data_IF_875275683019
#
_entry.id   IF_875275683019
#
_cell.length_a   1.000
_cell.length_b   1.000
_cell.length_c   1.000
_cell.angle_alpha   90.00
_cell.angle_beta   90.00
_cell.angle_gamma   90.00
#
_symmetry.space_group_name_H-M   'P 1'
#
loop_
_entity.id
_entity.type
_entity.pdbx_description
1 polymer ?
#
# COMPACT_ATOMS: atom_id res chain seq x y z
N UNK A 1 -1.78 9.50 2.87
CA UNK A 1 -2.75 10.99 3.28
C UNK A 1 -4.13 10.72 2.79
N UNK A 2 -4.78 10.37 1.66
CA UNK A 2 -5.56 10.05 0.92
C UNK A 2 -6.62 8.71 1.47
N UNK A 3 -6.06 8.27 2.59
CA UNK A 3 -6.52 7.27 3.33
C UNK A 3 -7.44 7.62 4.52
N UNK A 4 -7.00 9.09 4.95
CA UNK A 4 -8.10 9.59 6.08
C UNK A 4 -9.62 10.18 5.42
N UNK A 5 -9.42 9.71 4.27
CA UNK A 5 -11.43 10.21 3.43
C UNK A 5 -12.09 9.13 3.18
N UNK A 6 -11.14 7.95 3.64
CA UNK A 6 -12.01 6.93 3.70
C UNK A 6 -13.05 6.55 4.99
N UNK A 7 -12.20 7.03 6.44
CA UNK A 7 -13.10 7.14 7.14
C UNK A 7 -13.70 8.42 7.79
N UNK A 8 -13.77 9.68 6.84
CA UNK A 8 -14.17 10.85 7.01
C UNK A 8 -15.87 10.59 5.92
N UNK A 9 -15.44 9.92 5.04
CA UNK A 9 -16.62 9.45 4.12
C UNK A 9 -17.37 8.40 4.33
N UNK A 10 -16.95 7.28 4.86
CA UNK A 10 -17.21 6.17 5.39
C UNK A 10 -18.10 6.55 6.59
N UNK A 11 -17.71 7.34 7.50
CA UNK A 11 -18.81 7.24 9.00
C UNK A 11 -19.68 8.26 8.40
N UNK A 12 -19.60 9.33 7.66
CA UNK A 12 -20.55 10.58 6.63
C UNK A 12 -21.54 9.81 5.97
N UNK A 13 -21.43 8.56 4.97
CA UNK A 13 -22.27 7.33 4.48
C UNK A 13 -23.09 6.78 5.52
N UNK A 14 -22.28 6.18 6.15
CA UNK A 14 -23.05 5.44 7.23
C UNK A 14 -24.11 6.26 7.97
N UNK A 15 -23.83 7.86 8.49
CA UNK A 15 -24.42 8.87 9.11
C UNK A 15 -25.93 9.11 8.24
N UNK A 16 -26.03 8.96 6.86
CA UNK A 16 -26.96 9.24 6.33
C UNK A 16 -26.29 10.66 5.69
N UNK A 17 -25.09 11.63 5.53
CA UNK A 17 -25.03 12.89 5.68
C UNK A 17 -23.87 12.61 4.62
N UNK A 18 -24.88 12.06 3.35
CA UNK A 18 -24.71 11.72 2.22
C UNK A 18 -23.62 13.18 1.17
N UNK A 19 -24.33 14.60 1.39
CA UNK A 19 -23.65 15.68 0.76
C UNK A 19 -22.35 16.26 0.92
N UNK A 20 -22.08 15.71 2.66
CA UNK A 20 -20.81 15.78 2.93
C UNK A 20 -19.35 15.33 2.63
N UNK A 21 -19.78 14.26 2.25
CA UNK A 21 -18.97 12.95 1.26
C UNK A 21 -18.15 13.85 0.23
N UNK A 22 -19.10 14.84 -0.41
CA UNK A 22 -18.53 15.44 -1.84
C UNK A 22 -17.57 16.63 -1.55
N UNK A 23 -17.93 17.32 -0.11
CA UNK A 23 -16.78 18.58 0.52
C UNK A 23 -15.83 17.96 0.91
N UNK A 24 -15.96 16.60 1.63
CA UNK A 24 -14.46 16.28 2.03
C UNK A 24 -13.50 15.62 0.88
N UNK A 25 -14.15 15.56 -0.63
CA UNK A 25 -13.35 15.15 -1.37
C UNK A 25 -12.54 16.11 -2.05
N UNK A 26 -13.22 17.14 -2.40
CA UNK A 26 -12.33 18.59 -2.60
C UNK A 26 -11.79 18.95 -1.33
N UNK A 27 -12.14 19.10 -0.25
CA UNK A 27 -11.23 19.57 0.94
C UNK A 27 -9.69 18.59 0.72
N UNK A 28 -10.08 16.73 0.73
CA UNK A 28 -8.52 16.15 0.06
C UNK A 28 -7.96 16.69 -1.02
N UNK A 29 -8.60 16.99 -2.33
CA UNK A 29 -7.97 17.49 -3.22
C UNK A 29 -6.82 18.39 -3.62
N UNK A 30 -7.69 19.40 -2.35
CA UNK A 30 -6.78 20.80 -2.16
C UNK A 30 -5.38 20.71 -1.03
N UNK A 31 -5.67 20.01 -0.35
CA UNK A 31 -5.23 19.43 0.72
C UNK A 31 -3.96 18.41 0.20
N UNK A 32 -4.11 17.73 -0.66
CA UNK A 32 -3.18 16.89 -0.93
C UNK A 32 -2.61 17.45 -2.30
N UNK A 33 -3.42 18.18 -3.03
CA UNK A 33 -2.66 18.98 -4.22
C UNK A 33 -1.76 20.06 -3.56
N UNK A 34 -2.18 20.73 -2.68
CA UNK A 34 -0.74 21.70 -2.03
C UNK A 34 0.70 20.39 -0.85
N UNK A 35 -0.18 19.82 -0.89
CA UNK A 35 1.05 19.14 0.02
C UNK A 35 1.76 18.14 -1.32
N UNK A 36 1.47 18.10 -2.24
CA UNK A 36 2.28 17.54 -3.32
C UNK A 36 2.96 18.54 -4.11
N UNK A 37 2.54 19.76 -3.68
CA UNK A 37 3.43 21.37 -4.42
C UNK A 37 4.60 21.09 -3.42
N UNK A 38 4.72 21.40 -2.22
CA UNK A 38 5.91 20.99 -1.07
C UNK A 38 6.88 20.17 -1.62
N UNK A 39 6.26 18.91 -1.85
CA UNK A 39 7.06 18.17 -2.50
C UNK A 39 8.12 17.77 -3.50
N UNK A 40 7.05 18.72 -4.85
CA UNK A 40 8.31 18.97 -5.78
C UNK A 40 9.40 19.01 -5.48
N UNK A 41 10.44 20.07 -4.91
CA UNK A 41 11.72 19.91 -4.91
C UNK A 41 12.35 18.87 -4.33
N UNK A 42 11.96 18.11 -4.06
CA UNK A 42 12.31 16.32 -3.75
C UNK A 42 12.42 15.57 -4.91
N UNK A 43 11.39 15.95 -5.60
CA UNK A 43 11.45 14.87 -7.31
C UNK A 43 12.46 16.03 -8.36
N UNK A 44 12.26 17.30 -7.98
CA UNK A 44 13.73 18.00 -9.39
C UNK A 44 14.48 18.02 -8.59
N UNK A 45 15.05 17.79 -7.40
CA UNK A 45 16.68 17.93 -6.74
C UNK A 45 17.23 15.97 -6.70
N UNK A 46 16.08 15.58 -7.06
CA UNK A 46 16.93 13.76 -6.94
C UNK A 46 18.16 13.64 -7.39
N UNK A 47 18.46 13.83 -8.28
CA UNK A 47 20.12 14.02 -9.06
C UNK A 47 21.38 14.48 -7.72
N UNK A 48 21.37 15.47 -7.68
CA UNK A 48 21.91 16.25 -6.76
C UNK A 48 21.84 16.01 -5.16
N UNK A 49 20.38 15.47 -5.03
CA UNK A 49 20.29 14.88 -3.47
C UNK A 49 21.05 13.51 -3.39
N UNK A 50 20.88 12.20 -4.50
CA UNK A 50 21.27 11.28 -4.62
C UNK A 50 23.33 11.23 -4.65
N UNK A 51 23.87 11.86 -5.30
CA UNK A 51 24.93 12.48 -5.56
C UNK A 51 25.55 12.87 -4.34
N UNK A 52 25.12 14.04 -3.54
CA UNK A 52 25.01 14.31 -1.71
C UNK A 52 25.55 12.80 -1.14
N UNK A 53 24.09 11.80 -1.16
CA UNK A 53 24.13 10.33 -0.48
C UNK A 53 25.54 9.83 -0.91
N UNK A 54 26.66 9.99 -1.55
CA UNK A 54 26.80 9.38 -2.07
C UNK A 54 26.86 8.25 -3.03
N UNK A 55 25.92 8.42 -4.28
CA UNK A 55 25.52 7.71 -5.28
C UNK A 55 26.18 7.54 -6.33
N UNK A 56 26.18 6.72 -7.42
CA UNK A 56 27.28 6.83 -8.19
C UNK A 56 26.57 8.29 -9.81
N UNK A 57 27.64 8.50 -10.13
CA UNK A 57 26.81 10.19 -11.21
C UNK A 57 25.81 9.07 -11.95
N UNK A 58 25.86 8.10 -12.74
CA UNK A 58 25.51 7.55 -13.56
C UNK A 58 23.99 6.77 -13.14
N UNK A 59 23.83 6.62 -11.92
CA UNK A 59 22.64 5.71 -11.46
C UNK A 59 21.98 7.46 -11.02
N UNK A 60 22.32 8.20 -10.55
CA UNK A 60 21.71 9.26 -10.17
C UNK A 60 20.89 10.43 -10.83
N UNK A 61 21.71 10.15 -12.40
CA UNK A 61 21.17 10.92 -12.86
C UNK A 61 19.97 9.54 -13.79
N UNK A 62 19.84 8.60 -14.20
CA UNK A 62 18.69 8.15 -14.15
C UNK A 62 17.37 7.96 -13.31
N UNK A 63 18.00 7.83 -12.37
CA UNK A 63 17.23 8.18 -11.01
C UNK A 63 16.64 9.54 -11.15
N UNK A 64 17.01 10.61 -11.18
CA UNK A 64 16.34 12.34 -11.44
C UNK A 64 15.98 12.15 -12.79
N UNK A 65 16.41 11.66 -13.73
CA UNK A 65 15.17 11.50 -15.32
C UNK A 65 13.62 11.02 -14.06
N UNK A 66 13.98 9.89 -13.70
CA UNK A 66 13.10 9.22 -13.56
C UNK A 66 11.82 9.88 -12.43
N UNK A 67 12.17 10.65 -11.47
CA UNK A 67 11.99 10.97 -10.63
C UNK A 67 10.99 12.56 -11.10
N UNK A 68 11.70 12.84 -12.34
CA UNK A 68 10.78 14.10 -13.15
C UNK A 68 9.55 13.56 -14.14
N UNK A 69 9.58 12.74 -14.25
CA UNK A 69 8.77 12.16 -14.61
C UNK A 69 7.37 11.54 -13.33
N UNK A 70 7.68 11.38 -12.47
CA UNK A 70 7.24 10.73 -11.15
C UNK A 70 6.06 11.67 -10.87
N UNK A 71 6.40 13.10 -10.97
CA UNK A 71 5.49 14.08 -10.31
C UNK A 71 4.63 14.13 -11.24
N UNK A 72 3.93 13.75 -12.29
CA UNK A 72 3.25 13.45 -13.36
C UNK A 72 2.27 12.33 -12.40
N UNK A 73 2.83 11.18 -12.52
CA UNK A 73 2.09 10.49 -11.56
C UNK A 73 1.83 10.32 -10.05
N UNK A 74 2.52 11.42 -9.22
CA UNK A 74 2.24 11.93 -8.31
C UNK A 74 0.86 12.52 -8.28
N UNK A 75 0.69 13.81 -9.24
CA UNK A 75 -0.75 14.19 -9.38
C UNK A 75 -1.59 13.34 -9.56
N UNK A 76 -1.55 12.02 -10.37
CA UNK A 76 -2.92 11.35 -11.01
C UNK A 76 -3.18 10.86 -9.63
N UNK A 77 -2.19 9.82 -8.35
CA UNK A 77 -2.07 9.49 -7.23
C UNK A 77 -3.66 10.31 -6.53
N UNK A 78 -3.44 11.57 -6.61
CA UNK A 78 -4.27 12.49 -5.49
C UNK A 78 -5.72 12.19 -6.43
N UNK A 79 -5.96 12.35 -7.22
CA UNK A 79 -7.72 11.82 -8.20
C UNK A 79 -7.60 10.61 -7.78
N UNK A 80 -6.81 9.88 -7.88
CA UNK A 80 -6.90 8.00 -8.36
C UNK A 80 -7.00 7.45 -6.54
N UNK A 81 -6.72 7.82 -5.69
CA UNK A 81 -7.09 7.39 -4.90
C UNK A 81 -8.03 7.70 -3.76
N UNK A 82 -8.21 9.60 -3.72
CA UNK A 82 -9.37 10.32 -3.46
C UNK A 82 -10.72 9.76 -3.91
N UNK A 83 -10.74 9.54 -5.30
CA UNK A 83 -12.13 9.48 -5.96
C UNK A 83 -12.46 7.84 -5.56
N UNK A 84 -11.22 6.88 -5.22
CA UNK A 84 -11.70 5.80 -5.20
C UNK A 84 -12.08 5.38 -4.04
N UNK A 85 -11.46 6.26 -2.76
CA UNK A 85 -11.92 6.12 -1.56
C UNK A 85 -13.58 6.77 -0.72
N UNK A 86 -13.47 7.63 -2.14
CA UNK A 86 -15.05 8.43 -1.88
C UNK A 86 -16.16 7.49 -2.44
N UNK A 87 -15.79 6.34 -3.45
CA UNK A 87 -16.72 5.87 -4.41
C UNK A 87 -16.41 4.05 -3.31
N UNK A 88 -15.53 3.92 -2.89
CA UNK A 88 -15.21 2.75 -1.73
C UNK A 88 -16.26 3.06 -0.33
N UNK A 89 -16.44 4.01 0.15
CA UNK A 89 -17.24 4.28 1.27
C UNK A 89 -18.87 3.97 0.58
N UNK A 90 -18.92 4.56 -0.51
CA UNK A 90 -20.32 3.95 -0.39
C UNK A 90 -20.66 2.97 -1.75
N UNK A 91 -19.71 1.74 -0.98
CA UNK A 91 -19.86 0.64 -1.96
C UNK A 91 -19.70 0.33 -4.14
N UNK A 92 -19.25 1.44 -4.15
CA UNK A 92 -19.26 1.74 -5.78
C UNK A 92 -18.04 1.49 -6.09
N UNK A 93 -17.60 0.04 -5.71
CA UNK A 93 -16.60 -0.91 -6.07
C UNK A 93 -16.20 -1.30 -7.55
N UNK A 94 -17.27 -1.76 -8.26
CA UNK A 94 -17.49 -2.52 -9.38
C UNK A 94 -16.66 -0.99 -10.47
N UNK A 95 -16.91 0.41 -10.43
CA UNK A 95 -16.52 0.92 -11.52
C UNK A 95 -14.82 1.22 -11.17
N UNK A 96 -14.24 0.89 -10.14
CA UNK A 96 -12.94 1.18 -9.71
C UNK A 96 -12.88 -0.47 -10.52
N UNK A 97 -13.07 -1.24 -10.04
CA UNK A 97 -12.86 -2.61 -10.75
C UNK A 97 -13.07 -2.60 -12.53
N UNK A 98 -13.87 -2.24 -12.89
CA UNK A 98 -13.60 -2.20 -14.29
C UNK A 98 -12.73 -1.28 -15.20
N UNK A 99 -12.26 -0.28 -14.61
CA UNK A 99 -11.56 0.73 -14.77
C UNK A 99 -10.11 0.18 -14.62
N UNK A 100 -9.40 -0.15 -13.43
CA UNK A 100 -8.45 -0.99 -13.41
C UNK A 100 -8.01 -1.71 -14.40
N UNK A 101 -8.75 -3.27 -14.49
CA UNK A 101 -8.90 -4.05 -15.26
C UNK A 101 -8.77 -3.44 -17.55
N UNK A 102 -9.67 -2.64 -17.13
CA UNK A 102 -9.44 -1.38 -18.80
C UNK A 102 -8.11 -1.08 -18.85
N UNK A 103 -7.50 -0.42 -17.39
CA UNK A 103 -6.18 0.42 -17.57
C UNK A 103 -4.96 -0.56 -17.74
N UNK A 104 -5.24 -1.86 -17.15
CA UNK A 104 -3.89 -2.61 -16.77
C UNK A 104 -3.69 -3.02 -18.49
N UNK A 105 -4.86 -3.10 -19.10
CA UNK A 105 -5.26 -4.09 -20.19
C UNK A 105 -4.18 -2.83 -21.66
N UNK A 106 -4.21 -1.49 -21.33
CA UNK A 106 -4.25 -0.71 -21.97
C UNK A 106 -2.54 -0.81 -21.83
N UNK A 107 -2.07 -0.42 -20.43
CA UNK A 107 -0.49 -0.25 -20.27
C UNK A 107 0.19 -1.13 -20.28
N UNK A 108 -0.26 -2.52 -20.63
CA UNK A 108 0.11 -4.11 -21.44
C UNK A 108 0.61 -3.22 -22.84
N UNK A 109 -0.29 -2.72 -23.19
CA UNK A 109 -0.32 -2.32 -24.84
C UNK A 109 0.81 -1.43 -25.12
N UNK A 110 0.88 -0.63 -24.69
CA UNK A 110 1.65 1.05 -24.21
C UNK A 110 2.84 0.68 -23.97
N UNK A 111 3.38 -0.16 -23.14
CA UNK A 111 4.74 -0.38 -22.72
C UNK A 111 4.80 -0.91 -23.44
N UNK A 112 4.39 -2.40 -24.18
CA UNK A 112 5.23 -3.07 -25.77
C UNK A 112 5.16 -2.18 -26.58
N UNK A 113 4.14 -1.48 -27.15
CA UNK A 113 4.36 -0.26 -28.12
C UNK A 113 5.23 0.11 -27.87
N UNK A 114 5.69 1.02 -26.66
CA UNK A 114 6.82 2.50 -26.63
C UNK A 114 7.84 2.01 -25.92
N UNK A 115 7.66 1.15 -25.32
CA UNK A 115 9.61 0.10 -24.96
C UNK A 115 10.36 -1.28 -26.24
N UNK A 116 9.42 -1.71 -26.28
CA UNK A 116 9.63 -2.66 -27.12
C UNK A 116 9.61 -2.32 -29.01
N UNK A 117 8.35 -1.82 -29.46
CA UNK A 117 8.37 -1.53 -31.17
C UNK A 117 9.49 0.30 -31.24
N UNK A 118 8.69 0.80 -30.42
CA UNK A 118 9.18 2.17 -30.94
C UNK A 118 10.68 2.30 -30.12
N UNK A 119 10.73 1.90 -28.92
CA UNK A 119 12.63 1.40 -28.59
C UNK A 119 12.92 3.09 -27.97
N UNK A 120 11.89 3.65 -27.36
CA UNK A 120 11.38 4.72 -26.37
C UNK A 120 12.23 4.61 -25.29
N UNK A 121 12.73 3.19 -24.83
CA UNK A 121 13.69 3.23 -23.95
C UNK A 121 12.70 3.84 -22.62
N UNK A 122 13.32 4.47 -21.23
CA UNK A 122 13.16 4.58 -20.10
C UNK A 122 11.88 5.60 -20.16
N UNK A 123 11.86 6.49 -21.31
CA UNK A 123 10.76 7.98 -21.51
C UNK A 123 9.75 6.83 -22.32
N UNK A 124 9.81 5.78 -22.95
CA UNK A 124 8.81 4.73 -23.57
C UNK A 124 7.91 4.25 -22.03
N UNK A 125 8.04 3.98 -21.29
CA UNK A 125 8.19 3.29 -20.13
C UNK A 125 7.69 3.83 -18.85
N UNK A 126 8.30 5.18 -18.94
CA UNK A 126 7.58 6.06 -17.70
C UNK A 126 6.14 6.80 -18.66
N UNK A 127 5.91 7.13 -19.97
CA UNK A 127 5.13 7.58 -20.39
C UNK A 127 3.80 6.35 -20.52
N UNK A 128 4.35 5.16 -20.59
CA UNK A 128 2.59 4.48 -20.86
C UNK A 128 2.38 3.83 -19.65
N UNK A 129 3.28 4.20 -17.81
CA UNK A 129 2.72 4.34 -16.50
C UNK A 129 2.22 5.02 -16.38
N UNK A 130 2.04 6.75 -16.51
CA UNK A 130 1.51 8.14 -16.61
C UNK A 130 0.43 7.87 -17.12
N UNK A 131 0.17 7.61 -18.51
CA UNK A 131 -0.75 7.56 -19.25
C UNK A 131 -2.09 6.31 -18.70
N UNK A 132 -1.39 5.22 -18.55
CA UNK A 132 -2.04 3.93 -17.62
C UNK A 132 -2.95 4.29 -16.31
N UNK A 133 -2.18 5.64 -15.22
CA UNK A 133 -2.67 5.83 -13.90
C UNK A 133 -3.75 6.88 -14.49
N UNK A 134 -3.66 7.88 -15.60
CA UNK A 134 -4.40 8.77 -15.90
C UNK A 134 -5.96 8.24 -16.53
N UNK A 135 -5.90 6.95 -17.22
CA UNK A 135 -6.87 6.46 -17.65
C UNK A 135 -8.30 6.42 -16.58
N UNK A 136 -7.57 5.60 -15.37
CA UNK A 136 -9.08 5.41 -13.89
C UNK A 136 -9.17 6.54 -13.62
N UNK A 137 -8.37 7.84 -13.50
CA UNK A 137 -8.75 9.35 -12.97
C UNK A 137 -9.48 9.63 -13.60
N UNK A 138 -10.22 9.53 -14.79
CA UNK A 138 -10.46 10.39 -15.97
C UNK A 138 -11.79 9.55 -16.00
N UNK A 139 -12.03 8.38 -15.72
CA UNK A 139 -12.87 7.76 -15.74
C UNK A 139 -13.38 7.58 -14.80
N UNK A 140 -13.10 7.68 -13.54
CA UNK A 140 -13.92 8.06 -11.70
C UNK A 140 -14.31 9.41 -12.07
N UNK A 141 -13.72 10.32 -12.13
CA UNK A 141 -14.00 12.05 -11.77
C UNK A 141 -15.13 12.20 -12.97
N UNK A 142 -15.28 11.56 -13.66
CA UNK A 142 -16.49 11.72 -15.04
C UNK A 142 -17.81 10.83 -14.23
N UNK A 143 -17.24 9.72 -13.75
CA UNK A 143 -18.04 8.85 -12.86
C UNK A 143 -18.95 9.81 -12.04
N UNK A 144 -18.33 10.15 -10.77
CA UNK A 144 -18.59 11.01 -10.19
C UNK A 144 -19.00 12.01 -10.51
N UNK A 145 -18.65 12.94 -11.10
CA UNK A 145 -18.75 14.23 -11.74
C UNK A 145 -20.22 14.27 -12.92
N UNK A 146 -20.53 13.29 -13.35
CA UNK A 146 -21.52 13.23 -14.22
C UNK A 146 -22.61 12.26 -14.52
N UNK A 147 -23.08 12.43 -13.03
CA UNK A 147 -24.07 11.43 -12.12
C UNK A 147 -23.83 10.52 -11.49
N UNK A 148 -22.92 9.68 -11.29
CA UNK A 148 -22.42 8.64 -10.91
C UNK A 148 -22.84 8.45 -9.74
N UNK A 149 -23.10 9.33 -9.14
CA UNK A 149 -23.07 9.74 -7.47
C UNK A 149 -24.09 11.04 -7.31
N UNK A 150 -25.30 10.89 -7.56
CA UNK A 150 -26.01 12.26 -7.29
C UNK A 150 -26.45 12.59 -5.99
N UNK A 151 -26.51 11.73 -5.14
CA UNK A 151 -26.77 11.96 -3.41
C UNK A 151 -25.57 12.96 -2.95
N UNK A 152 -24.29 12.44 -3.05
CA UNK A 152 -23.20 12.26 -2.48
C UNK A 152 -22.07 13.65 -3.35
N UNK A 153 -22.51 13.78 -4.58
CA UNK A 153 -22.12 14.66 -4.93
C UNK A 153 -22.74 16.27 -5.60
N UNK A 154 -23.20 17.17 -5.31
CA UNK A 154 -23.61 18.18 -5.77
C UNK A 154 -22.82 19.35 -6.60
N UNK A 155 -21.73 18.85 -6.92
CA UNK A 155 -21.12 19.86 -7.55
C UNK A 155 -20.04 20.40 -6.31
N UNK A 156 -19.31 21.34 -7.29
CA UNK A 156 -17.72 22.01 -6.64
C UNK A 156 -18.75 23.31 -5.30
N UNK A 157 -18.31 23.24 -4.51
CA UNK A 157 -18.05 24.70 -3.80
C UNK A 157 -17.58 25.28 -2.53
N UNK A 158 -17.67 25.88 -2.29
CA UNK A 158 -17.02 26.89 -1.33
C UNK A 158 -16.57 26.68 0.29
N UNK A 159 -17.78 25.67 0.38
CA UNK A 159 -17.43 25.00 1.50
C UNK A 159 -16.04 24.00 1.31
N UNK A 160 -15.76 23.55 0.91
CA UNK A 160 -14.19 23.34 0.27
C UNK A 160 -13.15 23.97 0.79
N UNK A 161 -13.38 24.77 1.06
CA UNK A 161 -12.37 26.05 1.49
C UNK A 161 -11.99 26.48 2.81
N UNK A 162 -13.58 25.65 3.45
CA UNK A 162 -13.62 26.05 4.93
C UNK A 162 -13.02 25.03 5.59
N UNK A 163 -12.50 24.93 6.73
CA UNK A 163 -12.41 23.94 7.88
C UNK A 163 -11.16 22.81 7.70
N UNK A 164 -9.72 23.22 6.74
CA UNK A 164 -9.33 22.20 5.98
C UNK A 164 -8.52 21.74 7.12
N UNK A 165 -7.77 22.46 8.54
CA UNK A 165 -7.01 22.20 9.36
C UNK A 165 -7.31 20.88 9.94
N UNK A 166 -8.65 20.31 10.30
CA UNK A 166 -8.61 18.87 10.98
C UNK A 166 -8.29 17.42 9.95
N UNK A 167 -8.76 18.00 8.54
CA UNK A 167 -8.39 17.16 7.22
C UNK A 167 -7.19 17.06 6.87
N UNK A 168 -5.90 18.44 7.41
CA UNK A 168 -4.78 18.31 7.22
C UNK A 168 -4.39 17.29 8.23
N UNK A 169 -4.87 17.69 10.14
CA UNK A 169 -3.95 16.82 10.94
C UNK A 169 -4.49 15.25 10.64
N UNK A 170 -5.51 14.63 10.09
CA UNK A 170 -6.00 13.65 9.63
C UNK A 170 -4.88 13.11 8.80
N UNK A 171 -4.64 13.47 7.79
CA UNK A 171 -4.42 12.90 6.58
C UNK A 171 -2.52 12.93 6.88
N UNK A 172 -1.99 14.07 7.72
CA UNK A 172 -0.59 13.79 7.94
C UNK A 172 -0.65 12.63 8.74
N UNK A 173 -1.27 11.99 9.71
CA UNK A 173 -1.02 11.21 10.92
C UNK A 173 -0.94 9.90 9.83
N UNK A 174 -2.05 9.89 9.15
CA UNK A 174 -2.75 8.94 8.24
C UNK A 174 -1.21 8.49 7.07
N UNK A 175 -0.85 9.46 6.25
CA UNK A 175 0.13 9.49 6.04
C UNK A 175 1.40 8.80 6.63
N UNK A 176 1.96 9.76 7.89
CA UNK A 176 3.03 9.19 8.73
C UNK A 176 2.95 8.25 9.25
N UNK A 177 1.50 7.00 9.70
CA UNK A 177 1.24 5.86 9.20
C UNK A 177 2.05 4.33 8.70
N UNK A 178 1.68 4.79 7.38
CA UNK A 178 2.04 4.04 6.02
C UNK A 178 3.78 4.99 5.50
N UNK A 179 4.07 5.48 5.73
CA UNK A 179 5.08 5.80 5.45
C UNK A 179 6.25 5.42 5.94
N UNK A 180 5.97 5.07 7.71
CA UNK A 180 6.56 4.42 8.59
C UNK A 180 6.66 2.92 7.80
N UNK A 181 5.43 2.23 7.68
CA UNK A 181 5.40 0.68 7.04
C UNK A 181 5.83 0.38 5.96
N UNK A 182 6.35 1.81 5.07
CA UNK A 182 7.10 1.66 3.96
C UNK A 182 8.89 1.70 3.71
N UNK A 183 8.97 2.71 4.38
CA UNK A 183 10.03 3.45 5.02
C UNK A 183 10.89 1.95 5.61
N UNK A 184 10.35 1.42 7.18
CA UNK A 184 10.88 0.19 7.68
C UNK A 184 11.14 -1.11 6.57
N UNK A 185 10.80 -1.14 5.43
CA UNK A 185 10.76 -2.39 4.61
C UNK A 185 12.31 -1.72 3.34
N UNK A 186 12.10 -0.48 3.40
CA UNK A 186 13.43 -0.24 2.88
C UNK A 186 14.43 -0.56 3.61
N UNK A 187 14.34 -0.02 4.78
CA UNK A 187 15.42 -0.03 5.74
C UNK A 187 15.92 -1.56 5.69
N UNK A 188 15.13 -2.17 5.98
CA UNK A 188 15.24 -3.71 5.98
C UNK A 188 15.71 -4.35 4.66
N UNK A 189 15.81 -4.05 3.83
CA UNK A 189 16.34 -3.88 2.31
C UNK A 189 17.54 -3.46 2.34
N UNK A 190 17.76 -2.84 2.75
CA UNK A 190 19.38 -1.51 2.84
C UNK A 190 20.02 -2.20 3.64
N UNK A 191 19.67 -3.11 4.72
CA UNK A 191 20.21 -3.95 5.88
C UNK A 191 20.57 -5.01 5.23
N UNK A 192 20.07 -5.74 4.57
CA UNK A 192 20.35 -7.08 3.59
C UNK A 192 21.05 -7.31 2.49
N UNK A 193 21.13 -6.02 1.82
CA UNK A 193 22.06 -5.84 0.58
C UNK A 193 23.39 -5.37 0.84
N UNK A 194 23.96 -5.56 2.05
CA UNK A 194 25.49 -5.78 2.45
C UNK A 194 26.15 -7.59 2.72
N UNK A 195 25.17 -8.32 2.39
CA UNK A 195 25.45 -9.41 2.57
C UNK A 195 26.58 -9.65 1.74
N UNK A 196 27.66 -10.91 1.99
CA UNK A 196 28.60 -11.47 1.49
C UNK A 196 28.00 -12.84 0.86
N UNK A 197 28.82 -13.18 -0.51
CA UNK A 197 28.54 -14.32 -0.99
C UNK A 197 26.96 -14.46 -1.15
N UNK A 198 25.97 -14.31 -2.33
CA UNK A 198 24.45 -14.79 -2.22
C UNK A 198 24.26 -14.24 -3.61
N UNK A 199 24.46 -14.44 -4.93
CA UNK A 199 23.54 -14.84 -6.25
C UNK A 199 22.56 -15.25 -6.08
N UNK A 200 22.68 -16.71 -5.32
CA UNK A 200 21.91 -17.46 -5.40
C UNK A 200 20.90 -17.22 -4.20
N UNK A 201 21.35 -16.85 -3.29
CA UNK A 201 20.31 -16.10 -1.86
C UNK A 201 19.84 -15.18 -2.32
N UNK A 202 20.06 -13.79 -2.60
CA UNK A 202 19.16 -13.02 -3.10
C UNK A 202 17.85 -13.42 -4.07
N UNK A 203 18.58 -14.13 -5.36
CA UNK A 203 17.61 -14.55 -6.20
C UNK A 203 16.88 -15.10 -5.81
N UNK A 204 16.53 -16.12 -4.55
CA UNK A 204 15.92 -16.95 -3.99
C UNK A 204 15.05 -16.38 -3.07
N UNK A 205 15.77 -15.33 -1.98
CA UNK A 205 15.00 -13.61 -1.63
C UNK A 205 13.78 -13.51 -2.49
N UNK A 206 14.35 -12.68 -3.31
CA UNK A 206 13.59 -11.97 -4.41
C UNK A 206 12.51 -12.58 -4.87
N UNK A 207 12.27 -13.86 -5.31
CA UNK A 207 11.46 -15.02 -5.50
C UNK A 207 10.59 -15.00 -4.61
N UNK A 208 11.12 -15.14 -3.37
CA UNK A 208 9.97 -15.00 -2.11
C UNK A 208 9.17 -13.93 -1.79
N UNK A 209 9.77 -12.42 -1.97
CA UNK A 209 8.99 -11.62 -1.73
C UNK A 209 8.24 -10.98 -2.58
N UNK A 210 8.70 -11.52 -4.24
CA UNK A 210 7.35 -11.46 -4.98
C UNK A 210 6.35 -11.89 -4.62
N UNK A 211 6.44 -13.35 -4.53
CA UNK A 211 5.38 -14.25 -3.61
C UNK A 211 4.45 -13.63 -2.57
N UNK A 212 5.16 -13.14 -1.47
CA UNK A 212 4.60 -12.96 -0.31
C UNK A 212 3.65 -11.15 -0.92
N UNK A 213 5.20 -10.42 -1.66
CA UNK A 213 3.91 -9.27 -2.57
C UNK A 213 2.39 -9.49 -3.11
N UNK A 214 2.32 -10.85 -3.86
CA UNK A 214 1.14 -10.59 -4.54
C UNK A 214 -0.10 -11.27 -3.29
N UNK A 215 0.46 -12.19 -2.04
CA UNK A 215 -0.35 -12.24 -0.70
C UNK A 215 -0.83 -10.84 -0.06
N UNK A 216 0.51 -10.11 -0.35
CA UNK A 216 -0.14 -8.99 0.39
C UNK A 216 -0.91 -8.06 0.10
N UNK A 217 -1.08 -7.70 -1.60
CA UNK A 217 -2.06 -7.49 -2.24
C UNK A 217 -3.76 -8.20 -2.10
N UNK A 218 -3.73 -9.51 -1.86
CA UNK A 218 -4.85 -9.23 -1.23
C UNK A 218 -5.50 -9.09 -0.20
N UNK A 219 -4.63 -9.01 1.18
CA UNK A 219 -4.82 -8.68 2.48
C UNK A 219 -4.80 -7.00 2.56
N UNK A 220 -4.13 -6.43 1.57
CA UNK A 220 -5.17 -4.75 1.19
C UNK A 220 -6.34 -4.81 0.96
N UNK A 221 -6.63 -5.58 -0.04
CA UNK A 221 -7.80 -5.58 -0.68
C UNK A 221 -9.09 -6.08 0.79
N UNK A 222 -8.43 -6.76 1.78
CA UNK A 222 -9.25 -6.91 3.14
C UNK A 222 -9.07 -5.78 3.90
N UNK A 223 -8.16 -5.10 3.79
CA UNK A 223 -7.77 -3.88 4.68
C UNK A 223 -8.57 -2.46 4.28
N UNK A 224 -8.68 -2.41 2.87
CA UNK A 224 -9.84 -1.60 2.68
C UNK A 224 -11.12 -1.99 2.78
N UNK A 225 -11.32 -3.17 2.25
CA UNK A 225 -13.09 -4.05 3.12
C UNK A 225 -13.12 -3.40 4.36
N UNK A 226 -12.35 -3.60 5.23
CA UNK A 226 -12.29 -3.75 6.75
C UNK A 226 -12.62 -2.53 7.13
N UNK A 227 -12.04 -1.09 6.52
CA UNK A 227 -11.95 0.17 6.71
C UNK A 227 -13.37 0.68 6.44
N UNK A 228 -13.99 0.62 5.21
CA UNK A 228 -15.13 0.70 4.97
C UNK A 228 -16.00 0.07 5.22
N UNK A 229 -16.48 -0.66 5.91
CA UNK A 229 -17.68 -1.56 6.56
C UNK A 229 -17.33 -1.11 7.96
N UNK A 230 -16.54 -1.07 9.02
CA UNK A 230 -16.49 -0.76 10.19
C UNK A 230 -16.65 1.10 10.23
N UNK A 231 -15.62 1.70 9.17
CA UNK A 231 -16.14 3.09 9.27
C UNK A 231 -18.25 3.26 8.75
N UNK A 232 -18.54 2.84 8.28
CA UNK A 232 -19.91 2.82 7.76
C UNK A 232 -20.75 2.31 8.87
N UNK A 233 -20.23 1.07 9.50
CA UNK A 233 -21.28 0.91 10.36
C UNK A 233 -21.12 1.63 11.81
N UNK A 234 -20.03 2.09 12.03
CA UNK A 234 -19.25 3.45 13.39
C UNK A 234 -20.39 4.32 12.97
N UNK A 235 -20.26 4.92 11.74
CA UNK A 235 -21.07 5.94 11.15
C UNK A 235 -22.63 6.04 11.74
N UNK A 236 -22.95 4.77 11.55
CA UNK A 236 -24.23 4.13 11.31
C UNK A 236 -24.78 4.61 13.41
N UNK A 237 -23.77 4.31 14.13
CA UNK A 237 -24.08 4.21 15.30
C UNK A 237 -24.01 2.60 16.14
N UNK A 238 -23.76 2.31 15.23
CA UNK A 238 -23.74 0.10 15.42
C UNK A 238 -22.79 0.25 16.27
N UNK A 239 -22.33 -0.17 17.34
CA UNK A 239 -21.34 -0.94 17.49
C UNK A 239 -21.12 -2.47 17.40
N UNK A 240 -22.39 -2.90 17.74
CA UNK A 240 -22.72 -4.45 17.37
C UNK A 240 -22.41 -4.67 16.00
N UNK A 241 -22.94 -3.90 14.66
CA UNK A 241 -22.53 -4.23 13.80
C UNK A 241 -21.35 -3.93 12.79
N UNK A 242 -20.61 -3.22 13.77
CA UNK A 242 -18.78 -2.73 13.60
C UNK A 242 -18.41 -4.14 14.10
N UNK A 243 -18.84 -4.50 15.16
CA UNK A 243 -18.06 -5.92 16.26
C UNK A 243 -18.17 -7.25 15.00
N UNK A 244 -19.20 -6.77 14.40
CA UNK A 244 -19.66 -8.29 13.51
C UNK A 244 -19.24 -8.08 12.24
N UNK A 245 -18.13 -6.79 11.98
CA UNK A 245 -18.07 -6.36 10.35
C UNK A 245 -16.41 -7.09 11.29
N UNK A 246 -15.82 -6.50 11.58
CA UNK A 246 -14.61 -7.05 12.02
C UNK A 246 -14.35 -8.29 12.45
N UNK A 247 -15.09 -8.96 13.08
CA UNK A 247 -15.16 -10.61 13.00
C UNK A 247 -15.29 -11.62 11.68
N UNK A 248 -16.17 -10.69 10.73
CA UNK A 248 -16.10 -11.20 9.84
C UNK A 248 -14.98 -11.15 9.09
N UNK A 249 -14.45 -10.34 8.78
CA UNK A 249 -13.44 -9.98 7.61
C UNK A 249 -12.30 -10.49 8.32
N UNK A 250 -12.03 -10.52 9.70
CA UNK A 250 -10.58 -11.31 10.24
C UNK A 250 -10.74 -12.89 9.66
N UNK A 251 -12.09 -13.52 10.36
CA UNK A 251 -12.30 -14.92 9.71
C UNK A 251 -12.23 -15.42 8.46
N UNK A 252 -12.68 -14.30 7.10
CA UNK A 252 -12.27 -14.06 6.20
C UNK A 252 -10.76 -14.05 5.47
N UNK A 253 -10.49 -12.44 6.12
CA UNK A 253 -8.59 -13.16 5.38
C UNK A 253 -7.76 -14.05 6.54
N UNK A 254 -7.95 -14.76 7.70
CA UNK A 254 -7.48 -16.04 7.86
C UNK A 254 -7.68 -17.05 6.94
N UNK A 255 -8.68 -17.25 7.18
CA UNK A 255 -9.41 -18.37 6.08
C UNK A 255 -8.58 -18.62 5.15
N UNK A 256 -8.68 -17.50 4.16
CA UNK A 256 -7.76 -17.43 2.65
C UNK A 256 -6.37 -17.58 2.82
N UNK A 257 -5.87 -16.63 3.93
CA UNK A 257 -4.47 -16.70 4.12
C UNK A 257 -3.99 -18.10 5.18
N UNK A 258 -4.65 -18.63 5.22
CA UNK A 258 -4.45 -20.23 5.56
C UNK A 258 -4.39 -21.33 4.37
N UNK A 259 -5.61 -20.90 3.70
CA UNK A 259 -5.49 -21.51 2.25
C UNK A 259 -3.87 -21.60 1.55
N UNK A 260 -3.28 -20.07 1.49
CA UNK A 260 -2.50 -19.54 0.87
C UNK A 260 -1.32 -20.04 1.36
N UNK A 261 -1.11 -20.18 2.92
CA UNK A 261 -0.14 -20.68 3.74
C UNK A 261 0.04 -22.41 3.42
N UNK A 262 -1.17 -22.83 2.85
CA UNK A 262 -1.07 -24.43 3.05
C UNK A 262 -0.73 -24.64 1.20
N UNK A 263 -1.09 -23.72 0.25
CA UNK A 263 -0.97 -24.02 -0.99
C UNK A 263 0.71 -23.25 -0.83
N UNK A 264 1.43 -22.59 -0.48
CA UNK A 264 2.99 -22.24 -0.29
C UNK A 264 3.62 -23.07 0.08
N UNK A 265 3.44 -23.66 0.94
CA UNK A 265 3.72 -24.37 1.97
C UNK A 265 4.11 -25.80 1.42
N UNK A 266 2.90 -26.51 0.25
CA UNK A 266 2.91 -27.44 0.12
C UNK A 266 3.97 -27.75 -1.78
N UNK A 267 3.48 -26.54 -2.40
CA UNK A 267 4.31 -26.48 -3.14
C UNK A 267 5.11 -25.21 -3.57
N UNK A 268 6.04 -25.17 -2.74
CA UNK A 268 6.80 -24.32 -2.58
C UNK A 268 7.84 -24.43 -3.50
N UNK A 269 8.76 -25.49 -3.73
CA UNK A 269 9.72 -26.09 -4.86
C UNK A 269 9.15 -26.00 -6.06
N UNK A 270 8.47 -26.85 -6.69
CA UNK A 270 7.66 -26.43 -8.15
C UNK A 270 7.39 -25.03 -8.42
N UNK A 271 6.86 -23.86 -7.16
CA UNK A 271 6.81 -22.61 -7.61
C UNK A 271 7.99 -22.28 -7.68
N UNK A 272 8.68 -22.27 -7.58
CA UNK A 272 10.55 -21.74 -7.56
C UNK A 272 10.59 -21.53 -8.95
N UNK A 273 10.83 -22.88 -9.76
CA UNK A 273 10.80 -23.43 -11.06
C UNK A 273 10.07 -22.19 -12.15
N UNK A 274 8.87 -21.49 -11.31
CA UNK A 274 8.18 -21.02 -12.59
C UNK A 274 9.13 -19.56 -12.77
N UNK A 275 10.10 -19.03 -11.52
CA UNK A 275 10.78 -18.15 -11.67
C UNK A 275 12.28 -17.73 -11.96
N UNK A 276 12.70 -19.49 -12.12
CA UNK A 276 14.62 -20.03 -12.07
C UNK A 276 14.68 -21.31 -12.80
N UNK A 277 15.26 -21.49 -13.46
CA UNK A 277 15.67 -22.66 -13.84
C UNK A 277 17.27 -23.14 -12.94
N UNK A 278 17.38 -22.64 -11.70
CA UNK A 278 18.67 -22.97 -11.63
C UNK A 278 18.33 -23.48 -9.88
N UNK A 279 18.46 -24.90 -10.01
CA UNK A 279 17.96 -25.72 -8.80
C UNK A 279 19.22 -25.42 -7.64
N UNK A 280 20.28 -24.68 -7.65
CA UNK A 280 20.88 -24.52 -6.05
C UNK A 280 19.46 -23.13 -5.84
N UNK A 281 19.25 -22.30 -6.64
CA UNK A 281 18.24 -21.14 -6.37
C UNK A 281 16.90 -21.71 -5.73
N UNK A 282 16.25 -23.13 -6.34
CA UNK A 282 15.14 -23.57 -6.20
C UNK A 282 15.27 -24.03 -4.73
N UNK A 283 16.57 -24.99 -4.79
CA UNK A 283 16.74 -25.47 -3.11
C UNK A 283 16.57 -24.34 -2.03
N UNK A 284 17.49 -23.01 -2.38
CA UNK A 284 17.27 -21.98 -0.97
C UNK A 284 15.76 -21.41 -0.80
N UNK A 285 15.25 -21.17 -2.07
CA UNK A 285 13.67 -21.06 -2.33
C UNK A 285 13.02 -22.13 -1.27
N UNK A 286 13.14 -23.00 -1.56
CA UNK A 286 12.73 -24.27 -0.45
C UNK A 286 12.93 -23.97 0.92
N UNK A 287 14.15 -23.46 1.42
CA UNK A 287 14.51 -23.73 2.29
C UNK A 287 13.79 -22.46 3.41
N UNK A 288 13.78 -21.51 2.53
CA UNK A 288 13.16 -20.57 3.09
C UNK A 288 11.78 -20.31 3.30
N UNK A 289 10.61 -21.07 2.60
CA UNK A 289 9.32 -21.08 2.13
C UNK A 289 8.64 -21.36 3.91
N UNK A 290 9.21 -22.08 4.41
CA UNK A 290 8.54 -22.28 5.69
C UNK A 290 8.27 -21.01 6.53
N UNK A 291 9.67 -20.23 6.52
CA UNK A 291 9.62 -19.24 7.31
C UNK A 291 8.44 -18.21 6.57
N UNK A 292 8.77 -18.36 5.01
CA UNK A 292 7.87 -17.39 4.21
C UNK A 292 6.45 -17.69 4.51
N UNK A 293 5.91 -18.47 4.25
CA UNK A 293 4.48 -18.84 4.53
C UNK A 293 4.09 -18.87 6.17
N UNK A 294 4.36 -18.87 6.71
CA UNK A 294 4.29 -18.41 8.54
C UNK A 294 3.65 -16.91 7.75
N UNK A 295 5.05 -16.56 7.90
CA UNK A 295 4.85 -14.83 7.45
C UNK A 295 3.89 -14.36 6.85
N UNK A 296 3.32 -15.41 5.78
CA UNK A 296 2.48 -15.02 5.08
C UNK A 296 0.63 -15.09 5.76
N UNK A 297 0.92 -15.91 6.45
CA UNK A 297 -0.33 -16.27 7.48
C UNK A 297 -0.57 -15.46 8.21
N UNK A 298 0.51 -14.56 8.96
CA UNK A 298 0.40 -13.66 10.00
C UNK A 298 0.36 -12.16 9.16
N UNK A 299 0.65 -12.31 7.98
CA UNK A 299 0.70 -10.20 7.16
C UNK A 299 -0.58 -10.77 6.57
N UNK A 300 -1.85 -11.93 6.71
CA UNK A 300 -3.09 -11.92 6.51
C UNK A 300 -4.28 -11.11 7.32
N UNK A 301 -3.60 -11.05 8.70
CA UNK A 301 -4.20 -10.30 9.44
C UNK A 301 -3.94 -9.35 9.95
N UNK A 302 -2.75 -8.97 9.79
CA UNK A 302 -2.49 -7.38 10.45
C UNK A 302 -2.86 -6.82 9.68
N UNK A 303 -2.71 -6.37 8.57
CA UNK A 303 -3.33 -5.26 7.40
C UNK A 303 -4.92 -5.19 7.95
N UNK A 304 -5.62 -6.39 7.72
CA UNK A 304 -7.05 -6.13 8.13
C UNK A 304 -7.41 -5.22 9.43
N UNK A 305 -6.39 -5.58 10.67
CA UNK A 305 -6.75 -5.04 11.61
C UNK A 305 -6.12 -4.06 11.43
N UNK A 306 -5.28 -3.17 11.27
CA UNK A 306 -5.14 -2.00 10.35
C UNK A 306 -6.21 -1.25 9.95
N UNK A 307 -6.99 -1.81 8.87
CA UNK A 307 -8.01 -0.98 7.92
C UNK A 307 -9.31 -0.74 9.26
N UNK A 308 -9.23 -1.72 10.24
CA UNK A 308 -10.29 -1.76 11.25
C UNK A 308 -10.01 -0.56 12.08
N UNK A 309 -8.69 -0.12 12.20
CA UNK A 309 -8.32 1.10 13.16
C UNK A 309 -8.32 1.65 12.61
N UNK A 310 -8.15 2.06 10.74
CA UNK A 310 -8.75 2.92 9.69
C UNK A 310 -10.03 3.69 9.75
N UNK A 311 -11.12 2.48 9.68
CA UNK A 311 -12.12 2.86 10.29
C UNK A 311 -12.59 3.62 11.29
N UNK A 312 -11.87 3.02 12.24
CA UNK A 312 -12.58 3.70 13.70
C UNK A 312 -12.05 5.25 13.58
N UNK A 313 -11.05 5.47 12.94
CA UNK A 313 -10.17 6.90 12.84
C UNK A 313 -9.03 7.04 14.23
N UNK A 314 -8.43 5.65 14.31
CA UNK A 314 -7.28 5.58 15.61
C UNK A 314 -5.40 5.54 15.30
N UNK A 315 -5.33 6.50 13.92
CA UNK A 315 -4.46 6.27 13.09
C UNK A 315 -3.31 6.55 13.98
N UNK A 316 -3.16 7.33 15.03
CA UNK A 316 -2.29 8.34 15.87
C UNK A 316 -1.69 6.99 16.60
N UNK A 317 -2.59 6.33 17.44
CA UNK A 317 -2.54 5.05 18.11
C UNK A 317 -1.84 4.06 17.61
N UNK A 318 -2.42 4.01 15.98
CA UNK A 318 -1.26 2.72 15.47
C UNK A 318 -0.35 3.13 15.15
N UNK A 319 -0.10 4.64 14.93
CA UNK A 319 1.40 5.43 14.30
C UNK A 319 2.63 4.98 15.22
N UNK A 320 1.86 5.01 16.87
CA UNK A 320 2.78 5.18 18.06
C UNK A 320 3.49 3.42 18.08
N UNK A 321 2.43 2.44 17.68
CA UNK A 321 2.60 0.71 17.90
C UNK A 321 3.66 0.72 16.81
N UNK A 322 3.36 1.23 15.85
CA UNK A 322 4.33 0.87 14.81
C UNK A 322 5.99 1.62 14.75
N UNK A 323 6.13 2.62 15.29
CA UNK A 323 6.98 2.70 15.75
C UNK A 323 7.65 2.03 16.91
N UNK A 324 7.24 1.87 18.05
CA UNK A 324 7.34 0.88 19.01
C UNK A 324 8.14 -0.21 18.56
N UNK A 325 6.64 -0.91 17.47
CA UNK A 325 7.14 -2.35 16.97
C UNK A 325 8.57 -2.33 15.67
N UNK A 326 8.58 -1.30 15.06
CA UNK A 326 9.31 -2.14 13.66
C UNK A 326 10.58 -0.85 14.18
N UNK A 327 10.80 -0.09 14.69
CA UNK A 327 12.01 0.72 14.82
C UNK A 327 12.59 0.87 16.30
N UNK A 328 11.71 0.60 17.46
CA UNK A 328 12.62 -0.14 18.33
C UNK A 328 12.65 -1.61 18.71
N UNK A 329 11.67 -2.38 18.24
CA UNK A 329 11.85 -3.59 18.33
C UNK A 329 12.53 -4.29 17.03
N UNK A 330 11.70 -4.07 15.78
CA UNK A 330 11.79 -4.96 14.65
C UNK A 330 13.56 -5.11 14.12
N UNK A 331 13.80 -3.08 14.22
CA UNK A 331 15.65 -2.89 13.28
C UNK A 331 16.26 -3.62 14.36
N UNK A 332 16.46 -3.35 15.99
CA UNK A 332 17.50 -4.31 16.59
C UNK A 332 17.26 -5.90 16.37
N UNK A 333 16.27 -6.02 16.53
CA UNK A 333 15.63 -7.59 16.29
C UNK A 333 16.79 -8.48 14.92
N UNK A 334 16.19 -7.43 14.07
CA UNK A 334 16.60 -8.00 12.44
C UNK A 334 18.43 -7.75 12.54
N UNK A 335 19.05 -6.43 13.23
CA UNK A 335 20.08 -6.55 13.57
C UNK A 335 21.07 -7.68 13.94
N UNK A 336 20.64 -7.82 15.38
CA UNK A 336 21.32 -8.76 15.97
C UNK A 336 21.16 -9.86 15.14
N UNK A 337 20.04 -10.54 14.91
CA UNK A 337 20.02 -12.09 13.78
C UNK A 337 20.61 -12.24 12.92
N UNK A 338 20.66 -10.98 12.01
CA UNK A 338 21.35 -10.93 10.77
C UNK A 338 23.06 -11.08 11.14
N UNK A 339 23.66 -10.04 12.08
CA UNK A 339 24.78 -10.16 12.43
C UNK A 339 25.33 -10.87 13.42
N UNK A 340 25.17 -11.29 14.34
CA UNK A 340 25.25 -12.09 15.35
C UNK A 340 25.14 -14.04 15.35
N UNK A 341 23.69 -13.68 14.75
CA UNK A 341 23.09 -15.47 14.42
C UNK A 341 23.56 -15.63 13.38
N UNK A 342 24.05 -14.91 12.48
CA UNK A 342 24.06 -15.34 11.35
C UNK A 342 23.18 -15.98 10.42
N UNK A 343 21.96 -15.63 10.58
CA UNK A 343 20.69 -16.16 9.85
C UNK A 343 20.63 -15.26 8.74
N UNK A 344 21.46 -14.56 7.69
CA UNK A 344 21.95 -14.58 6.76
C UNK A 344 19.85 -13.83 5.97
N UNK A 345 19.54 -14.66 5.12
CA UNK A 345 18.36 -14.31 4.41
C UNK A 345 17.15 -14.29 5.07
N UNK A 346 17.54 -15.35 6.29
CA UNK A 346 16.25 -15.95 7.21
C UNK A 346 15.71 -14.79 8.07
N UNK A 347 16.49 -13.77 8.25
CA UNK A 347 16.39 -12.30 8.84
C UNK A 347 15.04 -12.01 8.76
N UNK A 348 14.53 -11.76 7.78
CA UNK A 348 13.74 -10.62 6.62
C UNK A 348 12.49 -11.28 7.30
N UNK A 349 12.63 -12.62 6.87
CA UNK A 349 11.22 -14.09 7.13
C UNK A 349 11.11 -13.63 8.76
N UNK A 350 11.76 -13.92 9.45
CA UNK A 350 11.81 -14.16 11.05
C UNK A 350 11.68 -12.88 11.77
N UNK A 351 12.26 -11.45 11.27
CA UNK A 351 11.52 -10.15 11.58
C UNK A 351 9.90 -9.80 11.06
N UNK A 352 9.62 -9.98 10.21
CA UNK A 352 8.31 -10.16 9.56
C UNK A 352 7.20 -10.99 10.30
N UNK A 353 7.60 -12.02 10.61
CA UNK A 353 6.68 -13.44 11.83
C UNK A 353 6.58 -12.69 12.71
N UNK A 354 7.66 -12.07 13.71
CA UNK A 354 7.62 -11.68 14.79
C UNK A 354 7.11 -10.47 15.12
N UNK A 355 7.45 -9.55 14.44
CA UNK A 355 6.55 -8.43 14.04
C UNK A 355 5.01 -8.81 13.71
N UNK A 356 4.60 -9.11 12.48
CA UNK A 356 3.36 -9.78 12.67
C UNK A 356 2.34 -10.30 14.18
N UNK A 357 2.94 -11.07 14.93
CA UNK A 357 2.78 -11.44 16.05
C UNK A 357 2.37 -10.44 16.96
N UNK A 358 3.67 -9.75 17.48
CA UNK A 358 3.64 -8.62 18.10
C UNK A 358 2.53 -7.55 17.90
N UNK A 359 2.36 -7.45 16.83
CA UNK A 359 1.07 -6.10 16.30
C UNK A 359 -0.25 -6.97 16.54
N UNK A 360 -0.76 -8.43 16.24
CA UNK A 360 -1.58 -9.08 16.24
C UNK A 360 -1.54 -8.65 17.59
N UNK A 361 -0.62 -9.28 18.71
CA UNK A 361 -1.21 -9.44 20.12
C UNK A 361 -1.50 -7.83 20.58
N UNK A 362 -0.48 -6.82 20.64
CA UNK A 362 -0.77 -5.08 20.90
C UNK A 362 -2.09 -4.24 20.03
N UNK A 363 -2.41 -5.07 19.06
CA UNK A 363 -3.63 -4.82 18.54
C UNK A 363 -5.13 -5.19 19.37
N UNK A 364 -4.86 -5.90 19.79
CA UNK A 364 -6.16 -7.19 20.90
C UNK A 364 -5.47 -6.46 21.92
N UNK A 365 -5.43 -5.33 22.75
CA UNK A 365 -5.56 -4.89 23.97
C UNK A 365 -6.86 -4.12 23.94
N UNK A 366 -7.82 -4.97 24.57
CA UNK A 366 -9.47 -4.75 24.73
C UNK A 366 -9.53 -3.74 25.78
N UNK A 367 -11.30 -3.38 26.27
CA UNK A 367 -12.22 -3.55 25.60
C UNK A 367 -12.92 -2.58 25.16
#
# INVERSE_FOLDING_TARGET
MASALETLCGQAFGAKQYPVLGIYLQRSWIVLFLTSMFLLPIFIFTTPILEVLGQEESIAKVAGKISIWSIGIVFAFIVSFTCQMYLQAQSKNMIIAYLAAFSIGIHILLSWLLTVKFKFGITGAMTSTILAYWIPNLGQLLFVTCGGCPETWKGFSFLAFKDLWPVVKLSLSSGAMLCLELWYNTVLILLTGNMKNAEVSIDALSICLNINGWGMMISLGFCAAASVRVSNELGRGSAKAAKFAIVTIVITSFVIGFALFLFFFFFRERLAYIFTANQDVAAAVRDLSPLLAVSMLLNSIQPVLSGVAIGAGWWSIVAYVNIGCYYIIGIPVGVVLGRIIHLQVKVRCCVSTYEAWVLQNSQGIGP
#
